data_IF_840147850024
#
_entry.id   IF_840147850024
#
_cell.length_a   1.000
_cell.length_b   1.000
_cell.length_c   1.000
_cell.angle_alpha   90.00
_cell.angle_beta   90.00
_cell.angle_gamma   90.00
#
_symmetry.space_group_name_H-M   'P 1'
#
loop_
_entity.id
_entity.type
_entity.pdbx_description
1 polymer ?
#
# COMPACT_ATOMS: atom_id res chain seq x y z
N UNK A 1 21.05 22.38 10.45
CA UNK A 1 22.18 21.55 9.37
C UNK A 1 22.15 19.94 10.12
N UNK A 2 22.45 19.80 11.57
CA UNK A 2 22.14 18.47 12.40
C UNK A 2 21.45 17.46 11.25
N UNK A 3 20.01 18.33 11.60
CA UNK A 3 18.69 17.45 11.18
C UNK A 3 18.82 17.14 9.52
N UNK A 4 18.76 17.59 9.05
CA UNK A 4 19.71 16.79 7.48
C UNK A 4 20.65 16.21 7.34
N UNK A 5 21.52 15.88 8.15
CA UNK A 5 22.74 15.49 8.50
C UNK A 5 21.81 13.96 8.92
N UNK A 6 21.26 13.73 10.03
CA UNK A 6 20.74 13.12 10.48
C UNK A 6 19.59 12.43 10.00
N UNK A 7 19.13 12.98 9.02
CA UNK A 7 17.92 12.17 8.07
C UNK A 7 18.51 11.73 6.85
N UNK A 8 19.92 11.93 6.73
CA UNK A 8 20.39 11.60 5.40
C UNK A 8 20.58 12.76 3.90
N UNK A 9 19.87 13.69 4.07
CA UNK A 9 19.32 14.54 2.81
C UNK A 9 20.73 14.98 2.20
N UNK A 10 21.29 14.87 1.81
CA UNK A 10 22.69 15.41 1.52
C UNK A 10 22.78 15.82 -0.10
N UNK A 11 21.57 16.13 -0.66
CA UNK A 11 21.29 16.80 -1.54
C UNK A 11 20.53 18.13 -1.60
N UNK A 12 20.33 18.48 0.00
CA UNK A 12 19.44 19.44 0.21
C UNK A 12 20.36 20.56 0.78
N UNK A 13 19.87 21.54 -0.20
CA UNK A 13 21.01 22.88 0.01
C UNK A 13 19.83 24.00 1.08
N UNK A 14 20.21 24.46 1.91
CA UNK A 14 19.51 25.11 2.66
C UNK A 14 20.25 26.62 2.77
N UNK A 15 19.58 27.55 2.12
CA UNK A 15 20.13 29.04 2.44
C UNK A 15 20.20 29.69 3.78
N UNK A 16 21.13 30.23 4.40
CA UNK A 16 20.62 31.19 5.46
C UNK A 16 19.59 32.03 5.61
N UNK A 17 19.17 32.38 4.79
CA UNK A 17 17.49 33.12 4.76
C UNK A 17 16.37 32.63 4.48
N UNK A 18 16.83 31.30 3.95
CA UNK A 18 15.38 30.20 3.94
C UNK A 18 14.33 30.10 5.24
N UNK A 19 15.33 29.45 6.23
CA UNK A 19 14.32 29.54 7.91
C UNK A 19 13.29 30.49 7.94
N UNK A 20 14.13 31.78 8.22
CA UNK A 20 13.40 33.02 8.39
C UNK A 20 12.03 33.07 7.46
N UNK A 21 12.33 33.44 6.15
CA UNK A 21 10.96 33.03 5.06
C UNK A 21 10.18 32.08 5.61
N UNK A 22 10.81 31.05 5.55
CA UNK A 22 9.45 30.03 6.10
C UNK A 22 8.95 30.34 7.19
N UNK A 23 8.89 30.42 8.93
CA UNK A 23 8.36 31.38 9.66
C UNK A 23 8.18 32.67 9.61
N UNK A 24 8.99 33.56 8.82
CA UNK A 24 7.75 34.75 8.30
C UNK A 24 6.91 34.65 7.14
N UNK A 25 6.52 33.83 6.70
CA UNK A 25 5.42 33.53 6.02
C UNK A 25 3.93 33.78 5.95
N UNK A 26 3.12 34.62 5.15
CA UNK A 26 2.39 35.13 5.50
C UNK A 26 0.97 35.22 4.17
N UNK A 27 1.85 35.29 3.18
CA UNK A 27 1.63 35.10 1.50
C UNK A 27 1.93 34.19 0.83
N UNK A 28 1.08 33.58 -0.26
CA UNK A 28 -0.28 33.35 -0.34
C UNK A 28 -1.26 32.66 0.65
N UNK A 29 -0.63 32.41 1.38
CA UNK A 29 -1.06 31.25 3.14
C UNK A 29 0.32 31.64 3.74
N UNK A 30 0.14 31.37 5.20
CA UNK A 30 0.74 30.70 6.21
C UNK A 30 0.82 29.12 5.84
N UNK A 31 2.28 28.66 6.08
CA UNK A 31 2.87 27.43 5.77
C UNK A 31 2.68 26.35 6.77
N UNK A 32 2.41 27.27 7.89
CA UNK A 32 2.00 26.21 9.36
C UNK A 32 0.92 26.86 9.87
N UNK A 33 0.14 26.24 10.77
CA UNK A 33 -0.26 26.10 12.23
C UNK A 33 0.43 25.14 13.39
N UNK A 34 0.49 26.46 14.43
CA UNK A 34 0.77 26.01 15.66
C UNK A 34 0.05 26.40 17.00
N UNK A 35 -0.13 24.93 17.41
CA UNK A 35 -0.91 25.38 18.57
C UNK A 35 0.26 25.37 19.67
N UNK A 36 -0.14 26.34 20.55
CA UNK A 36 0.99 26.63 21.75
C UNK A 36 0.69 27.39 22.79
N UNK A 37 1.17 27.41 23.65
CA UNK A 37 0.79 28.46 24.93
C UNK A 37 1.29 29.76 24.38
N UNK A 38 0.71 31.33 24.98
CA UNK A 38 1.29 32.28 25.23
C UNK A 38 2.42 32.52 24.82
N UNK A 39 2.67 32.15 25.74
CA UNK A 39 4.13 31.94 26.80
C UNK A 39 5.41 31.61 25.66
N UNK A 40 5.15 30.37 25.00
CA UNK A 40 6.23 30.11 23.97
C UNK A 40 6.54 30.56 22.81
N UNK A 41 5.31 31.33 22.18
CA UNK A 41 5.70 32.59 21.61
C UNK A 41 5.69 33.50 21.68
N UNK A 42 5.92 34.40 23.31
CA UNK A 42 6.08 35.61 23.34
C UNK A 42 6.60 35.17 24.83
N UNK A 43 8.04 34.49 24.86
CA UNK A 43 9.04 34.59 25.97
C UNK A 43 8.94 35.89 26.92
N UNK A 44 8.61 35.91 27.70
CA UNK A 44 8.78 37.02 29.17
C UNK A 44 10.51 37.08 29.84
N UNK A 45 10.45 35.86 29.28
CA UNK A 45 12.49 35.38 29.99
C UNK A 45 13.07 35.04 29.09
N UNK A 46 14.62 35.02 28.87
CA UNK A 46 15.59 34.24 28.22
C UNK A 46 15.28 33.29 28.87
N UNK A 47 15.01 32.55 29.61
CA UNK A 47 14.93 31.20 29.71
C UNK A 47 13.59 30.37 28.96
N UNK A 48 12.43 31.62 28.97
CA UNK A 48 11.52 31.12 27.96
C UNK A 48 11.60 31.14 27.07
N UNK A 49 13.02 31.64 25.77
CA UNK A 49 13.28 31.42 24.62
C UNK A 49 13.85 30.06 24.41
N UNK A 50 13.97 29.31 24.84
CA UNK A 50 14.08 27.79 24.80
C UNK A 50 12.64 27.06 23.84
N UNK A 51 12.19 27.69 25.07
CA UNK A 51 10.66 27.10 24.16
C UNK A 51 10.10 27.40 22.75
N UNK A 52 10.54 28.75 22.32
CA UNK A 52 10.45 29.46 21.20
C UNK A 52 10.98 28.84 20.37
N UNK A 53 12.90 28.80 20.55
CA UNK A 53 13.46 27.84 19.54
C UNK A 53 12.95 26.49 19.69
N UNK A 54 12.85 25.64 20.23
CA UNK A 54 12.57 24.57 19.78
C UNK A 54 10.75 24.47 18.76
N UNK A 55 10.15 25.40 19.55
CA UNK A 55 9.03 25.45 18.59
C UNK A 55 9.49 26.09 17.04
N UNK A 56 10.17 27.15 16.38
CA UNK A 56 10.96 27.24 15.87
C UNK A 56 10.99 25.88 14.72
N UNK A 57 12.18 24.92 15.33
CA UNK A 57 13.06 24.11 15.03
C UNK A 57 11.94 23.03 14.74
N UNK A 58 11.00 22.97 15.39
CA UNK A 58 9.69 21.69 15.74
C UNK A 58 9.15 22.26 14.04
N UNK A 59 8.91 23.33 13.30
CA UNK A 59 8.23 24.15 12.61
C UNK A 59 9.12 23.32 11.32
N UNK A 60 10.61 24.00 11.58
CA UNK A 60 11.37 23.98 10.11
C UNK A 60 11.69 22.45 10.01
N UNK A 61 11.68 21.76 10.77
CA UNK A 61 11.83 20.08 10.85
C UNK A 61 11.00 19.78 9.99
N UNK A 62 9.52 19.24 10.77
CA UNK A 62 8.47 19.35 9.72
C UNK A 62 8.22 19.60 8.43
N UNK A 63 8.62 21.40 7.91
CA UNK A 63 8.87 21.70 6.71
C UNK A 63 9.76 20.57 5.92
N UNK A 64 10.60 21.55 6.39
CA UNK A 64 11.87 20.36 5.96
C UNK A 64 11.50 19.13 5.48
N UNK A 65 10.77 18.13 5.80
CA UNK A 65 10.75 16.62 5.46
C UNK A 65 9.69 16.66 4.74
N UNK A 66 8.19 17.89 4.89
CA UNK A 66 7.56 17.78 3.89
C UNK A 66 7.96 18.20 2.31
N UNK A 67 8.89 18.99 2.45
CA UNK A 67 9.65 19.84 1.21
C UNK A 67 10.42 18.69 1.14
N UNK A 68 10.96 17.78 0.63
CA UNK A 68 11.90 16.96 0.74
C UNK A 68 11.30 16.04 0.59
N UNK A 69 10.47 15.38 1.33
CA UNK A 69 9.68 14.35 0.34
C UNK A 69 8.83 14.83 -1.12
N UNK A 70 8.23 15.73 -1.02
CA UNK A 70 7.51 16.32 -2.12
C UNK A 70 8.45 16.65 -3.51
N UNK A 71 9.76 16.75 -3.52
CA UNK A 71 10.37 16.82 -4.25
C UNK A 71 10.84 15.56 -4.36
N UNK A 72 11.31 14.61 -3.66
CA UNK A 72 11.82 13.31 -3.95
C UNK A 72 10.26 12.36 -4.98
N UNK A 73 9.16 12.96 -4.36
CA UNK A 73 8.11 12.18 -4.97
C UNK A 73 7.95 13.17 -6.74
N UNK A 74 8.32 13.81 -6.59
CA UNK A 74 8.09 14.92 -7.79
C UNK A 74 8.83 14.13 -8.87
N UNK A 75 10.59 14.13 -8.54
CA UNK A 75 11.48 13.37 -8.87
C UNK A 75 11.21 11.52 -9.53
N UNK A 76 10.29 11.17 -8.38
CA UNK A 76 10.21 9.71 -8.85
C UNK A 76 9.31 9.58 -9.56
N UNK A 77 7.93 9.95 -10.11
CA UNK A 77 6.80 10.55 -10.91
C UNK A 77 7.43 10.73 -11.95
N UNK A 78 8.54 11.85 -12.25
CA UNK A 78 8.83 11.62 -13.61
C UNK A 78 10.03 11.12 -14.13
N UNK A 79 10.93 10.03 -13.19
CA UNK A 79 11.22 8.85 -13.80
C UNK A 79 10.73 7.65 -13.93
N UNK A 80 9.29 7.37 -13.29
CA UNK A 80 8.56 6.14 -13.28
C UNK A 80 8.56 5.48 -14.68
N UNK A 81 8.61 4.40 -14.92
CA UNK A 81 8.69 3.58 -16.08
C UNK A 81 7.70 2.10 -16.18
N UNK A 82 6.72 1.95 -16.93
CA UNK A 82 6.81 0.40 -16.81
C UNK A 82 7.86 -0.28 -17.44
N UNK A 83 8.12 -1.94 -16.60
CA UNK A 83 9.05 -2.74 -16.85
C UNK A 83 8.34 -3.83 -16.94
N UNK A 84 8.83 -4.79 -18.17
CA UNK A 84 8.20 -6.27 -17.89
C UNK A 84 8.78 -7.06 -16.78
N UNK A 85 7.99 -7.48 -15.92
CA UNK A 85 8.59 -8.73 -15.05
C UNK A 85 8.55 -9.66 -15.76
N UNK A 86 9.93 -9.90 -15.03
CA UNK A 86 10.97 -11.54 -15.61
C UNK A 86 10.98 -12.56 -14.36
N UNK A 87 11.52 -13.83 -14.59
CA UNK A 87 11.44 -14.78 -13.55
C UNK A 87 12.73 -14.26 -11.89
N UNK A 88 13.55 -13.55 -12.81
CA UNK A 88 14.81 -12.32 -12.13
C UNK A 88 14.50 -11.23 -11.66
N UNK A 89 13.29 -11.22 -10.96
CA UNK A 89 12.56 -9.96 -10.48
C UNK A 89 13.02 -10.54 -9.10
N UNK A 90 13.31 -9.56 -8.06
CA UNK A 90 13.75 -9.09 -6.76
C UNK A 90 12.19 -9.83 -5.95
N UNK A 91 11.23 -9.68 -6.91
CA UNK A 91 9.40 -10.19 -6.23
C UNK A 91 9.28 -11.34 -5.84
N UNK A 92 9.67 -12.18 -6.94
CA UNK A 92 10.26 -13.41 -6.93
C UNK A 92 10.98 -14.22 -6.35
N UNK A 93 10.95 -14.97 -4.95
CA UNK A 93 12.11 -15.19 -4.00
C UNK A 93 11.87 -16.80 -3.41
N UNK A 94 12.77 -18.06 -2.81
CA UNK A 94 12.41 -18.82 -2.04
C UNK A 94 11.91 -18.83 -1.05
N UNK A 95 10.70 -19.89 -0.82
CA UNK A 95 10.25 -19.87 0.62
C UNK A 95 11.12 -20.76 1.51
N UNK A 96 11.66 -20.03 2.53
CA UNK A 96 11.88 -20.70 4.03
C UNK A 96 10.70 -21.11 3.92
N UNK A 97 11.22 -21.60 5.26
CA UNK A 97 9.68 -22.42 6.37
C UNK A 97 10.43 -23.10 7.39
N UNK A 98 10.36 -22.61 8.59
CA UNK A 98 11.21 -22.59 9.91
C UNK A 98 10.23 -23.10 10.91
N UNK A 99 10.14 -24.69 11.23
CA UNK A 99 9.20 -25.43 11.60
C UNK A 99 10.30 -25.61 13.08
N UNK A 100 9.14 -25.66 14.17
CA UNK A 100 9.73 -25.98 15.75
C UNK A 100 9.73 -27.47 15.76
N UNK A 101 11.14 -27.76 16.67
CA UNK A 101 11.61 -29.08 16.14
C UNK A 101 9.94 -30.27 17.07
N UNK A 102 9.44 -29.95 17.88
CA UNK A 102 8.60 -30.27 18.46
C UNK A 102 7.01 -30.96 17.50
N UNK A 103 7.12 -30.44 16.34
CA UNK A 103 5.63 -30.52 15.27
C UNK A 103 6.22 -31.63 14.14
N UNK A 104 6.21 -32.39 14.76
CA UNK A 104 6.55 -34.16 14.04
C UNK A 104 6.35 -34.13 13.16
N UNK A 105 4.67 -33.97 13.20
CA UNK A 105 4.24 -34.68 12.01
C UNK A 105 3.62 -33.47 11.06
N UNK A 106 3.83 -32.18 11.12
CA UNK A 106 4.47 -31.40 10.36
C UNK A 106 5.53 -31.27 9.51
N UNK A 107 6.44 -31.68 9.85
CA UNK A 107 7.76 -32.17 9.37
C UNK A 107 7.82 -33.33 8.60
N UNK A 108 6.75 -34.53 8.88
CA UNK A 108 6.76 -35.45 7.68
C UNK A 108 5.98 -35.24 6.59
N UNK A 109 5.12 -34.23 6.74
CA UNK A 109 3.75 -33.75 5.73
C UNK A 109 4.69 -32.80 5.33
N UNK A 110 5.35 -31.91 5.47
CA UNK A 110 6.57 -31.11 4.68
C UNK A 110 7.40 -32.33 3.95
N UNK A 111 8.24 -32.83 4.44
CA UNK A 111 9.12 -33.52 3.77
C UNK A 111 8.35 -34.91 2.69
N UNK A 112 7.56 -35.16 2.67
CA UNK A 112 6.29 -35.86 2.04
C UNK A 112 5.97 -34.86 0.78
N UNK A 113 5.89 -33.28 0.87
CA UNK A 113 5.16 -32.23 0.01
C UNK A 113 6.56 -32.08 -1.09
N UNK A 114 7.51 -32.14 -0.23
CA UNK A 114 9.09 -32.15 -0.94
C UNK A 114 9.35 -33.12 -1.99
N UNK A 115 8.67 -34.49 -1.40
CA UNK A 115 9.17 -35.26 -2.27
C UNK A 115 8.49 -36.12 -3.53
N UNK A 116 7.00 -35.08 -2.74
CA UNK A 116 5.94 -35.57 -4.50
C UNK A 116 5.86 -34.02 -5.05
N UNK A 117 6.54 -33.42 -4.95
CA UNK A 117 7.57 -32.37 -5.52
C UNK A 117 6.23 -31.41 -5.98
N UNK A 118 5.62 -31.23 -6.91
CA UNK A 118 4.66 -30.27 -7.53
C UNK A 118 3.31 -30.19 -6.78
N UNK A 119 3.34 -30.95 -6.25
CA UNK A 119 1.45 -31.35 -5.07
C UNK A 119 1.55 -29.55 -4.85
N UNK A 120 2.33 -28.97 -4.19
CA UNK A 120 2.35 -28.17 -3.29
C UNK A 120 1.70 -26.43 -4.17
N UNK A 121 1.82 -26.88 -5.62
CA UNK A 121 1.62 -25.80 -6.80
C UNK A 121 0.48 -26.01 -7.09
N UNK A 122 -0.43 -27.08 -6.73
CA UNK A 122 -1.45 -27.48 -7.80
C UNK A 122 -3.01 -27.88 -6.51
N UNK A 123 -2.91 -27.53 -5.86
CA UNK A 123 -4.13 -27.84 -4.96
C UNK A 123 -3.90 -27.07 -3.26
N UNK A 124 -4.97 -26.63 -2.75
CA UNK A 124 -4.74 -26.10 -1.18
C UNK A 124 -4.16 -27.00 -0.41
N UNK A 125 -3.71 -26.91 0.54
CA UNK A 125 -2.79 -27.78 1.66
C UNK A 125 -3.13 -28.02 2.70
N UNK A 126 -3.33 -28.88 3.92
CA UNK A 126 -3.84 -28.96 4.83
C UNK A 126 -2.88 -28.53 6.08
N UNK A 127 -1.69 -29.20 5.97
CA UNK A 127 -0.82 -29.24 6.99
C UNK A 127 -0.13 -28.15 6.86
N UNK A 128 0.38 -27.80 5.83
CA UNK A 128 1.12 -26.45 5.43
C UNK A 128 -0.01 -25.44 4.50
N UNK A 129 -0.92 -24.75 5.35
CA UNK A 129 -1.53 -23.89 4.76
C UNK A 129 -1.59 -22.99 3.39
N UNK A 130 -2.27 -23.32 2.20
CA UNK A 130 -1.67 -23.05 1.19
C UNK A 130 -3.09 -22.43 0.28
N UNK A 131 -2.79 -21.82 -0.07
CA UNK A 131 -3.89 -21.02 -1.48
C UNK A 131 -3.86 -20.94 -2.37
N UNK A 132 -4.13 -22.47 -2.97
CA UNK A 132 -3.98 -22.21 -4.79
C UNK A 132 -4.80 -21.40 -5.66
N UNK A 133 -4.26 -20.65 -6.49
CA UNK A 133 -4.94 -19.73 -7.16
C UNK A 133 -4.26 -20.12 -8.68
N UNK A 134 -4.83 -20.34 -9.61
CA UNK A 134 -4.33 -20.94 -11.10
C UNK A 134 -3.92 -19.41 -11.64
N UNK A 135 -4.55 -18.52 -11.67
CA UNK A 135 -4.40 -17.27 -11.58
C UNK A 135 -2.93 -16.28 -11.07
N UNK A 136 -2.97 -16.88 -10.24
CA UNK A 136 -1.84 -15.95 -9.16
C UNK A 136 -0.29 -16.20 -9.79
N UNK A 137 0.74 -15.08 -10.24
CA UNK A 137 1.92 -15.59 -10.58
C UNK A 137 3.13 -15.87 -10.02
N UNK A 138 2.52 -16.13 -8.54
CA UNK A 138 3.90 -16.81 -7.93
C UNK A 138 2.94 -17.67 -6.45
N UNK A 139 3.22 -19.12 -7.01
CA UNK A 139 3.21 -20.40 -6.09
C UNK A 139 4.04 -20.96 -5.15
N UNK A 140 3.68 -21.63 -3.84
CA UNK A 140 2.53 -21.12 -3.11
C UNK A 140 2.45 -19.88 -2.75
N UNK A 141 1.11 -20.00 -2.41
CA UNK A 141 0.46 -18.68 -1.42
C UNK A 141 0.72 -19.37 -0.22
N UNK A 142 1.70 -19.09 1.33
CA UNK A 142 1.13 -19.76 2.12
C UNK A 142 0.51 -19.11 3.41
N UNK A 143 -0.25 -19.46 4.11
CA UNK A 143 -1.15 -18.52 4.99
C UNK A 143 -0.30 -18.59 6.68
N UNK A 144 -0.65 -17.87 7.14
CA UNK A 144 0.32 -17.43 8.31
C UNK A 144 -0.42 -18.65 9.50
N UNK A 145 0.67 -19.60 9.96
CA UNK A 145 0.42 -19.90 11.34
C UNK A 145 1.06 -20.49 12.66
N UNK A 146 0.48 -19.16 13.66
CA UNK A 146 1.16 -18.74 14.75
C UNK A 146 2.56 -19.09 14.71
N UNK A 147 3.11 -19.04 15.94
CA UNK A 147 4.54 -18.98 16.47
C UNK A 147 5.66 -20.07 15.74
N UNK A 148 4.64 -21.58 15.56
CA UNK A 148 5.47 -22.10 15.79
C UNK A 148 6.23 -22.86 14.43
N UNK A 149 5.41 -22.07 13.22
CA UNK A 149 5.16 -22.30 11.83
C UNK A 149 5.68 -20.93 11.26
N UNK A 150 6.91 -20.47 10.83
CA UNK A 150 7.91 -19.04 10.30
C UNK A 150 8.10 -19.04 9.20
N UNK A 151 7.14 -18.33 7.87
CA UNK A 151 7.81 -18.51 6.27
C UNK A 151 8.66 -17.23 6.19
N UNK A 152 9.34 -17.31 5.34
CA UNK A 152 9.81 -16.17 4.55
C UNK A 152 9.71 -16.16 2.99
N UNK A 153 9.23 -15.69 1.99
CA UNK A 153 8.50 -14.48 2.49
C UNK A 153 7.46 -15.23 3.88
N UNK A 154 6.82 -13.77 4.50
CA UNK A 154 5.73 -14.36 5.53
C UNK A 154 4.24 -15.01 5.20
N UNK A 155 4.29 -15.61 6.34
CA UNK A 155 2.26 -16.13 5.42
C UNK A 155 1.28 -15.49 4.96
N UNK A 156 0.20 -15.38 4.43
CA UNK A 156 -0.71 -14.79 4.49
C UNK A 156 -1.49 -14.42 5.87
N UNK A 157 -1.84 -12.84 6.11
CA UNK A 157 -2.52 -13.34 7.11
C UNK A 157 -4.25 -12.85 6.96
N UNK A 158 -5.43 -13.03 7.57
CA UNK A 158 -6.24 -13.32 7.85
C UNK A 158 -7.20 -12.13 6.95
N UNK A 159 -6.53 -11.08 6.88
CA UNK A 159 -7.54 -9.98 5.52
C UNK A 159 -6.95 -10.64 4.16
N UNK A 160 -5.77 -10.45 4.62
CA UNK A 160 -5.19 -11.63 3.11
C UNK A 160 -5.78 -12.05 2.56
N UNK A 161 -5.88 -13.52 3.13
CA UNK A 161 -6.42 -14.63 2.42
C UNK A 161 -7.96 -14.32 2.57
N UNK A 162 -8.61 -13.56 3.18
CA UNK A 162 -10.06 -13.62 2.75
C UNK A 162 -10.06 -13.01 1.63
N UNK A 163 -9.19 -11.91 1.09
CA UNK A 163 -8.89 -11.37 -0.11
C UNK A 163 -9.06 -12.56 -1.49
N UNK A 164 -7.74 -13.07 -1.18
CA UNK A 164 -7.35 -14.14 -2.51
C UNK A 164 -8.37 -15.31 -2.44
N UNK A 165 -9.17 -15.59 -1.22
CA UNK A 165 -10.72 -16.81 -1.44
C UNK A 165 -11.53 -16.33 -1.90
N UNK A 166 -11.61 -14.66 -1.68
CA UNK A 166 -13.04 -14.11 -2.48
C UNK A 166 -13.14 -13.91 -3.98
N UNK A 167 -11.84 -13.42 -4.22
CA UNK A 167 -11.27 -12.96 -5.50
C UNK A 167 -11.25 -14.33 -6.39
N UNK A 168 -10.22 -15.63 -5.91
CA UNK A 168 -10.48 -16.78 -6.60
C UNK A 168 -11.90 -17.18 -6.77
N UNK A 169 -12.88 -17.42 -5.62
CA UNK A 169 -14.65 -17.73 -5.83
C UNK A 169 -15.17 -16.73 -7.45
N UNK A 170 -14.98 -15.34 -6.95
CA UNK A 170 -14.92 -14.46 -8.12
C UNK A 170 -14.59 -15.04 -9.53
N UNK A 171 -13.54 -15.21 -9.56
CA UNK A 171 -12.86 -15.73 -11.18
C UNK A 171 -13.59 -16.89 -11.46
N UNK A 172 -14.01 -17.74 -10.50
CA UNK A 172 -14.29 -19.27 -11.13
C UNK A 172 -15.69 -18.49 -11.35
N UNK A 173 -16.67 -17.68 -10.79
CA UNK A 173 -17.91 -17.40 -10.99
C UNK A 173 -18.58 -16.54 -11.84
N UNK A 174 -17.15 -15.85 -12.74
CA UNK A 174 -17.48 -15.08 -13.56
C UNK A 174 -16.98 -15.47 -14.73
N UNK A 175 -16.14 -16.70 -14.74
CA UNK A 175 -15.52 -17.18 -16.00
C UNK A 175 -15.92 -16.65 -17.15
N UNK A 176 -17.05 -17.12 -17.08
CA UNK A 176 -18.11 -17.41 -18.50
C UNK A 176 -18.60 -16.42 -18.95
N UNK A 177 -19.03 -15.43 -17.78
CA UNK A 177 -19.84 -13.90 -17.98
C UNK A 177 -18.88 -12.95 -18.15
N UNK A 178 -18.69 -12.08 -17.05
CA UNK A 178 -18.14 -11.15 -17.17
C UNK A 178 -16.80 -11.08 -17.22
N UNK A 179 -16.15 -12.26 -16.84
CA UNK A 179 -14.66 -12.17 -17.69
C UNK A 179 -14.14 -12.92 -18.39
N UNK A 180 -15.38 -13.15 -19.87
CA UNK A 180 -15.40 -14.47 -20.64
C UNK A 180 -14.08 -13.34 -21.78
N UNK A 181 -14.01 -12.86 -21.84
CA UNK A 181 -12.66 -11.96 -22.60
C UNK A 181 -11.72 -11.59 -21.66
N UNK A 182 -11.13 -11.78 -20.62
CA UNK A 182 -10.33 -11.00 -19.46
C UNK A 182 -9.53 -12.03 -18.98
N UNK A 183 -8.38 -11.48 -19.40
CA UNK A 183 -7.39 -12.05 -18.46
C UNK A 183 -7.59 -11.76 -16.98
N UNK A 184 -7.13 -12.49 -15.86
CA UNK A 184 -6.96 -11.95 -14.62
C UNK A 184 -5.74 -12.60 -14.69
N UNK A 185 -5.00 -11.53 -13.52
CA UNK A 185 -3.72 -12.27 -13.08
C UNK A 185 -3.60 -11.68 -11.47
N UNK A 186 -3.16 -12.02 -10.35
CA UNK A 186 -2.92 -11.73 -9.24
C UNK A 186 -1.48 -11.94 -9.18
N UNK A 187 -0.77 -10.91 -8.28
CA UNK A 187 0.95 -10.89 -7.81
C UNK A 187 0.91 -10.31 -6.00
N UNK A 188 1.19 -11.13 -5.70
CA UNK A 188 1.47 -10.96 -4.11
C UNK A 188 2.86 -9.72 -4.43
N UNK A 189 2.91 -8.97 -3.73
CA UNK A 189 4.51 -8.09 -3.81
C UNK A 189 4.72 -8.24 -2.73
N UNK A 190 5.89 -8.28 -2.76
CA UNK A 190 6.97 -8.34 -1.85
C UNK A 190 7.46 -6.92 -1.20
N UNK A 191 7.58 -6.49 0.62
CA UNK A 191 7.35 -5.34 0.89
C UNK A 191 9.12 -4.65 0.57
N UNK A 192 9.74 -3.66 1.05
CA UNK A 192 10.73 -3.05 1.46
C UNK A 192 11.69 -3.71 0.31
N UNK A 193 12.49 -3.27 -0.58
CA UNK A 193 13.72 -3.72 -1.34
C UNK A 193 13.36 -4.83 -2.08
N UNK A 194 12.25 -5.43 -2.22
CA UNK A 194 12.12 -6.62 -3.18
C UNK A 194 10.65 -6.21 -3.92
N UNK A 195 10.02 -6.31 -3.78
CA UNK A 195 8.45 -5.06 -4.45
C UNK A 195 8.31 -4.10 -4.67
N UNK A 196 7.15 -3.96 -5.77
CA UNK A 196 6.47 -2.57 -6.05
C UNK A 196 6.05 -2.05 -5.47
N UNK A 197 6.55 -0.80 -5.28
CA UNK A 197 5.95 0.34 -4.18
C UNK A 197 5.96 1.49 -4.85
N UNK A 198 5.27 2.41 -4.53
CA UNK A 198 4.71 4.05 -4.16
C UNK A 198 5.73 5.42 -3.70
N UNK A 199 6.38 5.66 -4.33
CA UNK A 199 6.88 6.80 -3.74
C UNK A 199 8.06 6.19 -2.11
N UNK A 200 9.59 6.39 -2.35
CA UNK A 200 9.77 5.63 -1.55
C UNK A 200 9.90 6.17 0.12
N UNK A 201 9.83 7.41 0.07
CA UNK A 201 9.14 8.09 1.08
C UNK A 201 8.00 7.97 1.96
N UNK A 202 6.97 7.47 1.11
CA UNK A 202 5.57 6.97 1.61
C UNK A 202 5.62 5.54 2.29
N UNK A 203 6.56 4.73 1.51
CA UNK A 203 6.57 3.24 1.93
C UNK A 203 5.29 2.94 2.25
N UNK A 204 4.27 2.89 1.05
CA UNK A 204 3.67 2.30 0.41
C UNK A 204 3.96 0.96 -0.39
N UNK A 205 3.62 -0.19 -0.05
CA UNK A 205 3.79 -1.23 -0.75
C UNK A 205 2.39 -2.12 -0.16
N UNK A 206 1.85 -2.11 -2.00
CA UNK A 206 0.88 -3.04 -1.50
C UNK A 206 0.36 -4.04 -1.64
N UNK A 207 -0.28 -5.06 -0.89
CA UNK A 207 0.50 -6.50 -0.90
C UNK A 207 0.07 -7.47 -1.93
N UNK A 208 -0.79 -6.63 -2.81
CA UNK A 208 -1.37 -7.72 -4.36
C UNK A 208 -0.87 -6.48 -5.21
N UNK A 209 -0.92 -6.90 -6.29
CA UNK A 209 -1.62 -6.22 -7.52
C UNK A 209 -2.27 -6.85 -8.44
N UNK A 210 -3.03 -6.91 -8.91
CA UNK A 210 -4.21 -6.87 -9.23
C UNK A 210 -4.14 -7.02 -10.80
N UNK A 211 -3.83 -7.45 -12.04
CA UNK A 211 -4.14 -7.09 -13.45
C UNK A 211 -4.76 -7.86 -13.87
N UNK A 212 -5.46 -6.91 -14.60
CA UNK A 212 -6.72 -7.27 -15.49
C UNK A 212 -6.69 -6.75 -16.65
N UNK A 213 -6.67 -7.63 -18.26
CA UNK A 213 -6.46 -7.41 -19.60
C UNK A 213 -7.60 -7.88 -19.99
N UNK A 214 -8.39 -7.09 -21.21
CA UNK A 214 -9.20 -7.20 -21.94
C UNK A 214 -8.31 -6.57 -23.51
N UNK A 215 -8.51 -7.13 -24.55
CA UNK A 215 -7.85 -6.95 -25.36
C UNK A 215 -6.74 -6.12 -25.49
N UNK A 216 -5.97 -5.14 -25.88
CA UNK A 216 -5.29 -4.02 -25.68
C UNK A 216 -5.35 -3.19 -24.55
N UNK A 217 -6.39 -3.39 -23.92
CA UNK A 217 -6.97 -2.61 -22.60
C UNK A 217 -6.10 -3.35 -21.47
N UNK A 218 -5.43 -2.37 -20.14
CA UNK A 218 -4.78 -3.08 -19.10
C UNK A 218 -5.47 -2.66 -18.03
N UNK A 219 -5.60 -3.10 -17.07
CA UNK A 219 -6.04 -2.35 -15.55
C UNK A 219 -5.08 -2.88 -14.54
N UNK A 220 -4.50 -2.14 -14.11
CA UNK A 220 -3.52 -2.98 -12.86
C UNK A 220 -3.80 -2.08 -11.39
N UNK A 221 -4.48 -2.92 -10.47
CA UNK A 221 -5.24 -2.34 -9.60
C UNK A 221 -3.87 -2.91 -8.51
N UNK A 222 -3.98 -1.73 -7.23
CA UNK A 222 -2.80 -2.15 -5.97
C UNK A 222 -3.78 -1.89 -5.01
N UNK A 223 -3.96 -3.42 -4.15
CA UNK A 223 -4.82 -4.10 -3.37
C UNK A 223 -3.99 -4.42 -1.55
N UNK A 224 -4.63 -3.57 -1.05
CA UNK A 224 -3.85 -3.60 0.51
C UNK A 224 -4.93 -3.87 1.66
N UNK A 225 -5.08 -4.92 1.72
CA UNK A 225 -6.39 -5.42 2.91
C UNK A 225 -5.44 -5.33 4.34
N UNK A 226 -5.65 -4.18 4.85
CA UNK A 226 -5.62 -3.77 6.07
C UNK A 226 -5.93 -3.28 7.31
N UNK A 227 -6.16 -3.09 8.35
CA UNK A 227 -7.13 -2.67 9.39
C UNK A 227 -6.77 -1.20 9.49
N UNK A 228 -7.81 -0.35 9.89
CA UNK A 228 -8.05 1.30 9.45
C UNK A 228 -8.10 2.20 10.90
N UNK A 229 -8.12 0.91 11.38
CA UNK A 229 -8.30 1.59 12.96
C UNK A 229 -7.36 3.21 13.43
N UNK A 230 -6.66 2.81 13.16
CA UNK A 230 -5.51 3.99 13.32
C UNK A 230 -5.18 4.57 12.17
N UNK A 231 -5.91 4.71 10.97
CA UNK A 231 -5.63 5.49 9.51
C UNK A 231 -6.17 6.83 10.38
N UNK A 232 -5.10 8.10 9.16
CA UNK A 232 -5.68 9.40 9.39
C UNK A 232 -6.92 10.05 8.67
N UNK A 233 -7.32 11.24 8.98
CA UNK A 233 -7.87 11.41 8.52
C UNK A 233 -7.95 11.39 7.19
N UNK A 234 -9.02 10.88 5.97
CA UNK A 234 -8.72 11.05 4.98
C UNK A 234 -7.23 12.32 3.88
N UNK A 235 -8.09 13.40 4.34
CA UNK A 235 -6.97 14.36 3.68
C UNK A 235 -5.96 14.30 3.78
N UNK A 236 -5.40 13.60 4.93
CA UNK A 236 -3.82 13.56 5.40
C UNK A 236 -3.38 11.75 5.02
N UNK A 237 -4.29 10.90 4.44
CA UNK A 237 -4.51 9.50 4.24
C UNK A 237 -3.79 9.22 3.36
N UNK A 238 -2.32 9.73 3.14
CA UNK A 238 -1.87 9.90 1.67
C UNK A 238 -1.84 8.11 0.78
N UNK A 239 -2.00 7.26 1.75
CA UNK A 239 -2.46 5.75 1.12
C UNK A 239 -3.95 5.93 0.78
N UNK A 240 -4.60 5.88 1.73
CA UNK A 240 -6.11 5.70 0.60
C UNK A 240 -6.05 7.00 -0.15
N UNK A 241 -5.64 7.94 -0.27
CA UNK A 241 -5.54 9.17 -1.38
C UNK A 241 -4.75 8.52 -2.71
N UNK A 242 -3.80 7.48 -2.55
CA UNK A 242 -3.11 6.69 -3.54
C UNK A 242 -4.18 6.78 -5.01
N UNK A 243 -5.18 6.85 -5.05
CA UNK A 243 -5.79 6.21 -6.63
C UNK A 243 -6.08 7.63 -7.30
N UNK A 244 -6.16 8.55 -6.10
CA UNK A 244 -6.38 10.29 -7.38
C UNK A 244 -4.81 10.45 -7.83
N UNK A 245 -3.99 9.72 -7.82
CA UNK A 245 -2.53 10.26 -7.96
C UNK A 245 -2.58 8.91 -9.51
N UNK A 246 -2.65 7.83 -9.10
CA UNK A 246 -2.48 7.01 -10.18
C UNK A 246 -3.02 7.40 -11.73
N UNK A 247 -4.22 8.05 -12.10
CA UNK A 247 -4.09 7.90 -13.16
C UNK A 247 -3.77 9.10 -13.80
N UNK A 248 -2.70 10.35 -13.02
CA UNK A 248 -2.01 11.38 -13.78
C UNK A 248 -0.75 10.70 -13.78
N UNK A 249 -0.22 9.54 -13.04
CA UNK A 249 1.10 9.15 -12.98
C UNK A 249 1.11 8.41 -14.46
N UNK A 250 -0.24 7.35 -14.20
CA UNK A 250 -0.47 6.48 -15.63
C UNK A 250 -0.13 6.88 -17.26
N UNK A 251 -1.04 8.47 -17.14
CA UNK A 251 -1.03 9.30 -18.29
C UNK A 251 0.58 9.69 -18.57
N UNK A 252 1.29 9.83 -17.58
CA UNK A 252 3.12 10.86 -17.68
C UNK A 252 3.48 9.11 -18.06
N UNK A 253 3.28 8.43 -17.53
CA UNK A 253 3.81 7.01 -17.83
C UNK A 253 3.72 6.70 -19.02
N UNK A 254 2.36 6.24 -19.83
CA UNK A 254 1.94 6.40 -21.08
C UNK A 254 3.04 6.98 -22.14
N UNK A 255 2.88 8.60 -22.07
CA UNK A 255 3.50 9.61 -22.53
C UNK A 255 5.02 8.86 -22.76
N UNK A 256 5.53 8.74 -21.85
CA UNK A 256 7.17 8.03 -21.35
C UNK A 256 7.57 7.14 -22.68
N UNK A 257 7.13 6.28 -21.94
CA UNK A 257 7.12 4.56 -22.28
C UNK A 257 6.59 4.82 -24.03
N UNK A 258 5.36 5.27 -24.36
CA UNK A 258 4.61 5.30 -25.82
C UNK A 258 3.52 4.10 -25.45
N UNK A 259 4.26 3.06 -24.56
CA UNK A 259 2.74 2.25 -24.21
C UNK A 259 1.05 2.86 -24.08
N UNK A 260 0.43 2.89 -24.33
CA UNK A 260 -1.78 3.04 -24.41
C UNK A 260 -1.82 1.99 -23.44
N UNK A 261 -3.19 2.73 -23.33
CA UNK A 261 -4.40 1.75 -22.72
C UNK A 261 -4.25 0.98 -21.59
N UNK A 262 -3.27 1.62 -20.64
CA UNK A 262 -3.12 1.18 -19.08
C UNK A 262 -3.66 2.10 -18.24
N UNK A 263 -4.42 1.57 -17.45
CA UNK A 263 -5.49 2.60 -16.29
C UNK A 263 -4.30 1.97 -14.76
N UNK A 264 -4.26 2.70 -14.06
CA UNK A 264 -3.93 2.64 -12.67
C UNK A 264 -4.37 2.68 -11.72
N UNK A 265 -5.44 1.98 -11.11
CA UNK A 265 -5.82 1.71 -9.99
C UNK A 265 -5.68 1.41 -8.05
N UNK A 266 -6.04 2.08 -7.13
CA UNK A 266 -5.50 1.53 -5.80
C UNK A 266 -7.03 1.17 -4.59
N UNK A 267 -7.00 0.06 -4.45
CA UNK A 267 -8.18 -0.01 -2.78
C UNK A 267 -7.39 -0.36 -1.84
N UNK A 268 -8.03 -0.28 -0.86
CA UNK A 268 -7.87 -0.51 0.53
C UNK A 268 -9.10 -0.66 0.67
N UNK A 269 -8.87 -2.89 1.16
CA UNK A 269 -9.76 -3.46 1.82
C UNK A 269 -9.85 -3.70 3.16
N UNK A 270 -10.45 -2.87 3.96
CA UNK A 270 -10.52 -2.52 5.23
C UNK A 270 -10.89 -4.01 6.27
N UNK A 271 -10.03 -3.78 6.80
CA UNK A 271 -9.54 -5.37 8.02
C UNK A 271 -10.60 -4.90 9.10
N UNK A 272 -11.01 -3.76 8.91
CA UNK A 272 -11.53 -2.93 10.30
C UNK A 272 -13.28 -2.69 9.86
N UNK A 273 -14.37 -3.27 10.72
CA UNK A 273 -15.75 -3.35 10.03
C UNK A 273 -16.07 -2.32 9.76
N UNK A 274 -17.22 -2.05 8.83
CA UNK A 274 -17.96 -0.89 8.54
C UNK A 274 -18.09 0.21 9.64
N UNK A 275 -19.04 -0.72 10.73
CA UNK A 275 -19.70 0.20 11.28
C UNK A 275 -18.45 0.67 12.89
N UNK A 276 -17.29 0.34 12.82
CA UNK A 276 -16.54 0.21 13.65
C UNK A 276 -15.44 1.47 12.95
N UNK A 277 -15.32 1.38 11.57
CA UNK A 277 -14.30 2.27 10.98
C UNK A 277 -14.96 3.90 10.65
N UNK A 278 -16.70 3.84 10.37
CA UNK A 278 -17.37 5.06 9.97
C UNK A 278 -17.26 5.55 11.40
N UNK A 279 -17.18 5.51 12.51
CA UNK A 279 -17.36 6.07 13.58
C UNK A 279 -15.90 6.60 14.22
N UNK A 280 -15.15 6.95 12.98
CA UNK A 280 -13.56 7.18 14.19
C UNK A 280 -13.24 7.75 12.72
N UNK A 281 -13.49 7.18 11.43
CA UNK A 281 -12.88 8.05 10.39
C UNK A 281 -13.15 9.19 10.01
N UNK A 282 -12.07 10.21 9.62
CA UNK A 282 -12.21 11.47 9.35
C UNK A 282 -13.13 12.50 10.41
N UNK A 283 -14.74 12.82 9.67
CA UNK A 283 -15.52 13.29 10.81
C UNK A 283 -16.79 12.62 11.06
N UNK A 284 -16.43 11.24 11.50
CA UNK A 284 -17.69 10.31 11.84
C UNK A 284 -19.06 10.43 10.90
N UNK A 285 -18.77 10.70 10.16
CA UNK A 285 -19.54 11.25 8.99
C UNK A 285 -20.30 9.88 7.77
N UNK A 286 -19.12 9.21 7.57
CA UNK A 286 -19.01 8.38 6.26
C UNK A 286 -19.66 7.08 6.38
N UNK A 287 -20.77 7.40 5.31
CA UNK A 287 -21.34 6.23 4.94
C UNK A 287 -20.46 5.28 3.64
N UNK A 288 -21.01 4.07 3.52
CA UNK A 288 -20.23 2.81 2.72
C UNK A 288 -19.77 3.29 1.43
N UNK A 289 -21.38 4.72 0.59
CA UNK A 289 -20.97 4.88 -0.63
C UNK A 289 -19.53 5.66 -0.88
N UNK A 290 -19.57 6.86 0.43
CA UNK A 290 -18.39 7.92 0.49
C UNK A 290 -16.59 7.07 0.53
N UNK A 291 -16.95 6.12 1.29
CA UNK A 291 -15.40 4.85 1.52
C UNK A 291 -15.56 4.35 0.28
N UNK A 292 -15.94 3.68 -0.51
CA UNK A 292 -16.18 3.13 -1.43
C UNK A 292 -15.68 4.54 -2.91
N UNK A 293 -16.07 5.53 -2.81
CA UNK A 293 -15.88 6.72 -3.85
C UNK A 293 -14.48 7.10 -3.33
N UNK A 294 -14.13 6.91 -2.09
CA UNK A 294 -12.79 7.05 -1.95
C UNK A 294 -11.52 5.49 -1.73
N UNK A 295 -12.18 4.55 -2.88
CA UNK A 295 -11.52 3.71 -2.74
C UNK A 295 -11.30 2.75 -1.47
N UNK A 296 -12.45 2.98 -0.60
CA UNK A 296 -12.11 2.08 0.73
C UNK A 296 -13.13 0.89 0.35
N UNK A 297 -12.85 -0.15 0.90
CA UNK A 297 -13.74 -1.08 0.42
C UNK A 297 -13.84 -2.32 1.52
N UNK A 298 -15.24 -2.74 2.04
CA UNK A 298 -15.28 -3.50 3.43
C UNK A 298 -14.94 -5.06 3.08
N UNK A 299 -14.36 -5.96 3.64
CA UNK A 299 -14.52 -7.33 2.74
C UNK A 299 -15.65 -8.50 3.13
N UNK A 300 -17.47 -7.46 2.27
CA UNK A 300 -18.35 -7.99 2.20
C UNK A 300 -18.84 -8.29 1.17
N UNK A 301 -19.43 -9.91 1.51
CA UNK A 301 -20.02 -10.16 -0.23
C UNK A 301 -21.69 -10.54 0.04
N UNK A 302 -22.81 -9.95 -0.82
CA UNK A 302 -24.06 -9.71 -0.74
C UNK A 302 -24.45 -9.65 -2.32
N UNK A 303 -25.86 -9.64 -1.96
CA UNK A 303 -26.17 -8.91 -3.55
C UNK A 303 -26.34 -7.34 -3.64
N UNK A 304 -26.53 -6.87 -2.65
CA UNK A 304 -26.23 -5.40 -2.53
C UNK A 304 -24.79 -4.71 -2.40
N UNK A 305 -24.16 -5.37 -1.97
CA UNK A 305 -22.61 -4.90 -1.74
C UNK A 305 -21.46 -6.20 -2.01
N UNK A 306 -20.80 -5.93 -2.94
CA UNK A 306 -19.53 -6.77 -3.40
C UNK A 306 -18.27 -6.77 -3.75
N UNK A 307 -17.73 -6.19 -2.78
CA UNK A 307 -16.09 -5.85 -2.94
C UNK A 307 -15.51 -5.97 -3.68
N UNK A 308 -15.09 -7.29 -4.42
CA UNK A 308 -14.94 -7.95 -5.22
C UNK A 308 -14.96 -7.18 -6.81
N UNK A 309 -16.64 -7.39 -6.67
CA UNK A 309 -17.13 -6.83 -7.88
C UNK A 309 -16.57 -5.12 -8.34
N UNK A 310 -16.48 -4.72 -7.01
CA UNK A 310 -16.49 -2.92 -6.85
C UNK A 310 -14.93 -3.24 -7.44
N UNK A 311 -13.78 -3.75 -6.90
CA UNK A 311 -12.85 -3.73 -7.69
C UNK A 311 -12.50 -4.25 -8.49
N UNK A 312 -13.59 -5.25 -9.03
CA UNK A 312 -12.83 -5.55 -10.60
C UNK A 312 -14.02 -4.42 -11.66
N UNK A 313 -14.61 -3.97 -11.35
CA UNK A 313 -15.69 -3.07 -12.17
C UNK A 313 -14.60 -1.92 -12.58
N UNK A 314 -14.72 -1.83 -13.94
CA UNK A 314 -14.07 -1.22 -15.13
C UNK A 314 -14.41 0.12 -14.44
N UNK A 315 -13.68 1.45 -14.19
CA UNK A 315 -14.10 2.79 -13.93
C UNK A 315 -13.72 3.26 -15.60
N UNK A 316 -15.17 3.16 -16.24
CA UNK A 316 -15.10 4.19 -17.30
C UNK A 316 -14.72 5.25 -16.87
N UNK A 317 -13.33 6.21 -17.40
CA UNK A 317 -12.82 6.93 -17.65
C UNK A 317 -13.99 8.44 -18.28
#
# INVERSE_FOLDING_TARGET
LEYKERKGMRNLAIRPDVPRVILSRTEPARLYSLVADDAVVRPDSFAGTALLNEAALTVLRKYTDKFYRNQQERWDSEHMVYRTLDRDDANFQNYTVKVARGESQLIAAIQKLIDDGDGIYKQDLRDLPTIHFDRHLYQPLLIERGDKVRSEPPGLKDSERQFVEDLRAFCRAEKDKSLADAEVFLLRNLSRGKGIGFFEKRGFYPDFILWVKKADAQRIVFVEPHGMLHAEAYQHDDKARLHESLPHLAAAMCKRTGIKDIVLDSFIVSATPFEDLRTRYDDGSWDRKKFTEAHIVFPDRSAQYDYIEIIMRQQTT
#
